data_IF_049385742805
#
_entry.id   IF_049385742805
#
_cell.length_a   1.000
_cell.length_b   1.000
_cell.length_c   1.000
_cell.angle_alpha   90.00
_cell.angle_beta   90.00
_cell.angle_gamma   90.00
#
_symmetry.space_group_name_H-M   'P 1'
#
loop_
_entity.id
_entity.type
_entity.pdbx_description
1 polymer ?
#
# COMPACT_ATOMS: atom_id res chain seq x y z
N UNK A 1 -13.41 66.83 -17.33
CA UNK A 1 -13.15 66.54 -18.84
C UNK A 1 -13.73 64.80 -19.05
N UNK A 2 -14.51 64.35 -19.50
CA UNK A 2 -15.36 63.12 -19.80
C UNK A 2 -14.07 62.53 -20.85
N UNK A 3 -13.37 61.16 -20.53
CA UNK A 3 -12.71 60.80 -20.98
C UNK A 3 -13.51 60.03 -22.62
N UNK A 4 -13.31 60.21 -23.51
CA UNK A 4 -13.70 59.99 -25.37
C UNK A 4 -14.48 58.20 -25.01
N UNK A 5 -15.25 58.22 -25.16
CA UNK A 5 -16.06 56.97 -25.29
C UNK A 5 -15.00 55.77 -25.81
N UNK A 6 -14.43 55.81 -26.94
CA UNK A 6 -13.00 55.19 -27.50
C UNK A 6 -11.98 54.85 -25.93
N UNK A 7 -11.37 55.97 -25.55
CA UNK A 7 -10.09 55.80 -24.59
C UNK A 7 -10.83 54.67 -23.40
N UNK A 8 -12.01 54.44 -23.06
CA UNK A 8 -12.23 53.76 -21.45
C UNK A 8 -12.73 52.14 -22.37
N UNK A 9 -12.74 52.06 -23.74
CA UNK A 9 -12.94 51.27 -23.94
C UNK A 9 -11.66 50.15 -24.40
N UNK A 10 -10.81 50.97 -25.01
CA UNK A 10 -9.49 50.25 -25.06
C UNK A 10 -8.67 50.39 -23.23
N UNK A 11 -8.67 50.81 -22.34
CA UNK A 11 -8.35 50.78 -20.90
C UNK A 11 -9.26 49.25 -20.03
N UNK A 12 -10.03 49.46 -20.51
CA UNK A 12 -10.80 48.00 -19.96
C UNK A 12 -10.91 46.73 -20.54
N UNK A 13 -10.29 46.99 -21.78
CA UNK A 13 -9.71 45.70 -22.65
C UNK A 13 -8.15 45.37 -22.28
N UNK A 14 -7.53 46.48 -21.77
CA UNK A 14 -6.24 46.39 -21.34
C UNK A 14 -6.20 45.58 -19.84
N UNK A 15 -6.79 45.77 -19.11
CA UNK A 15 -7.02 45.45 -17.83
C UNK A 15 -7.55 43.79 -17.68
N UNK A 16 -8.08 42.98 -18.61
CA UNK A 16 -8.67 41.65 -18.46
C UNK A 16 -7.39 40.60 -18.46
N UNK A 17 -6.57 40.92 -19.14
CA UNK A 17 -5.91 39.65 -19.88
C UNK A 17 -4.63 39.39 -18.83
N UNK A 18 -4.22 40.50 -17.54
CA UNK A 18 -3.74 40.21 -16.53
C UNK A 18 -4.65 39.30 -15.17
N UNK A 19 -6.13 40.12 -15.55
CA UNK A 19 -6.27 38.88 -13.89
C UNK A 19 -6.91 37.78 -14.53
N UNK A 20 -7.37 37.11 -15.76
CA UNK A 20 -7.56 36.09 -16.04
C UNK A 20 -6.21 35.27 -15.84
N UNK A 21 -5.17 35.53 -16.57
CA UNK A 21 -3.80 34.84 -16.31
C UNK A 21 -3.61 34.57 -14.92
N UNK A 22 -3.97 35.12 -13.96
CA UNK A 22 -3.67 35.01 -12.32
C UNK A 22 -4.44 34.57 -12.13
N UNK A 23 -5.71 34.46 -12.25
CA UNK A 23 -7.05 33.54 -11.76
C UNK A 23 -6.73 32.17 -12.51
N UNK A 24 -6.07 31.64 -14.03
CA UNK A 24 -6.28 30.56 -14.47
C UNK A 24 -4.69 30.36 -13.78
N UNK A 25 -3.37 30.59 -13.43
CA UNK A 25 -2.38 30.16 -12.90
C UNK A 25 -2.65 29.68 -11.31
N UNK A 26 -3.14 30.57 -10.40
CA UNK A 26 -3.75 30.36 -9.06
C UNK A 26 -4.69 29.49 -9.11
N UNK A 27 -5.69 28.83 -10.08
CA UNK A 27 -6.60 27.62 -10.00
C UNK A 27 -5.62 26.07 -10.21
N UNK A 28 -4.41 26.24 -11.22
CA UNK A 28 -3.43 25.87 -11.61
C UNK A 28 -2.91 25.18 -10.10
N UNK A 29 -2.35 26.29 -9.08
CA UNK A 29 -1.71 26.06 -8.26
C UNK A 29 -2.45 25.69 -7.03
N UNK A 30 -3.62 25.78 -6.91
CA UNK A 30 -4.52 25.37 -5.91
C UNK A 30 -4.81 23.78 -6.22
N UNK A 31 -5.47 22.91 -7.74
CA UNK A 31 -5.46 22.12 -7.84
C UNK A 31 -4.46 21.09 -7.22
N UNK A 32 -3.10 21.42 -7.52
CA UNK A 32 -1.80 20.86 -7.22
C UNK A 32 -1.86 20.83 -5.57
N UNK A 33 -2.38 21.64 -5.00
CA UNK A 33 -2.36 22.08 -3.29
C UNK A 33 -3.41 21.19 -2.72
N UNK A 34 -4.75 20.44 -3.56
CA UNK A 34 -5.86 19.53 -2.94
C UNK A 34 -5.12 18.11 -3.33
N UNK A 35 -4.34 17.96 -4.01
CA UNK A 35 -4.04 15.79 -3.71
C UNK A 35 -3.15 15.74 -2.47
N UNK A 36 -2.89 16.35 -1.67
CA UNK A 36 -1.19 16.22 -0.83
C UNK A 36 -2.02 15.52 0.79
N UNK A 37 -3.23 16.32 0.70
CA UNK A 37 -3.77 15.42 2.21
C UNK A 37 -5.43 14.84 2.14
N UNK A 38 -5.65 13.78 1.86
CA UNK A 38 -6.10 12.34 2.28
C UNK A 38 -5.08 11.45 3.33
N UNK A 39 -5.29 11.22 4.18
CA UNK A 39 -4.15 10.02 5.33
C UNK A 39 -3.91 8.80 4.28
N UNK A 40 -3.21 8.78 3.68
CA UNK A 40 -2.65 7.87 2.91
C UNK A 40 -2.06 6.44 3.42
N UNK A 41 -2.76 5.98 4.00
CA UNK A 41 -2.08 4.40 4.38
C UNK A 41 -1.01 4.00 3.74
N UNK A 42 0.27 4.45 4.10
CA UNK A 42 1.20 4.07 2.71
C UNK A 42 1.65 2.75 2.73
N UNK A 43 1.06 1.54 3.72
CA UNK A 43 1.86 0.42 4.13
C UNK A 43 0.74 -0.58 4.14
N UNK A 44 0.43 -1.17 3.74
CA UNK A 44 -0.81 -2.29 3.75
C UNK A 44 0.13 -4.11 3.40
N UNK A 45 -0.37 -5.05 4.09
CA UNK A 45 0.63 -6.28 3.69
C UNK A 45 -0.19 -7.09 4.11
N UNK A 46 -0.36 -8.10 2.93
CA UNK A 46 -1.44 -9.39 3.12
C UNK A 46 -0.07 -10.68 3.00
N UNK A 47 -0.21 -11.75 3.58
CA UNK A 47 0.69 -12.62 3.60
C UNK A 47 -0.58 -13.97 3.40
N UNK A 48 -0.46 -14.96 2.29
CA UNK A 48 -1.51 -16.00 2.12
C UNK A 48 -0.99 -17.12 1.86
N UNK A 49 -1.32 -18.09 2.54
CA UNK A 49 -1.13 -19.57 2.62
C UNK A 49 -2.01 -20.01 1.62
N UNK A 50 -2.25 -21.59 0.81
CA UNK A 50 -2.60 -22.53 0.40
C UNK A 50 -1.84 -23.88 0.01
N UNK A 51 -3.29 -24.53 0.63
CA UNK A 51 -3.09 -26.02 0.35
C UNK A 51 -3.82 -26.33 -0.74
N UNK A 52 -4.18 -27.89 -1.11
CA UNK A 52 -4.94 -28.52 -1.99
C UNK A 52 -6.60 -28.03 -1.21
N UNK A 53 -6.97 -27.93 -0.15
CA UNK A 53 -8.06 -27.86 0.34
C UNK A 53 -7.97 -26.65 1.83
N UNK A 54 -7.22 -26.02 1.97
CA UNK A 54 -7.24 -24.76 2.54
C UNK A 54 -6.77 -23.64 2.17
N UNK A 55 -7.68 -22.33 2.68
CA UNK A 55 -6.94 -21.21 2.31
C UNK A 55 -6.72 -20.15 3.69
N UNK A 56 -5.58 -19.37 3.97
CA UNK A 56 -5.31 -18.71 5.11
C UNK A 56 -4.97 -17.04 3.68
N UNK A 57 -5.56 -16.20 4.67
CA UNK A 57 -4.93 -14.64 4.09
C UNK A 57 -4.64 -13.68 5.53
N UNK A 58 -4.02 -13.07 5.70
CA UNK A 58 -3.52 -12.16 6.47
C UNK A 58 -3.81 -10.86 5.79
N UNK A 59 -3.93 -9.98 6.02
CA UNK A 59 -4.57 -8.94 5.81
C UNK A 59 -3.79 -7.46 6.77
N UNK A 60 -2.96 -6.95 6.95
CA UNK A 60 -2.72 -5.89 7.74
C UNK A 60 -2.41 -4.22 7.39
N UNK A 61 -3.06 -3.61 7.77
CA UNK A 61 -2.09 -2.40 7.95
C UNK A 61 -2.06 -1.28 9.51
N UNK A 62 -2.07 -0.38 9.54
CA UNK A 62 -1.84 0.28 10.81
C UNK A 62 -3.26 0.62 12.20
N UNK A 63 -4.78 -0.35 11.48
CA UNK A 63 -5.54 0.23 12.56
C UNK A 63 -6.03 -1.45 12.49
N UNK A 64 -5.74 -2.27 11.40
CA UNK A 64 -6.49 -3.73 12.05
C UNK A 64 -5.55 -4.37 11.09
N UNK A 65 -6.23 -5.67 11.58
CA UNK A 65 -5.49 -7.14 11.11
C UNK A 65 -6.63 -8.23 10.80
N UNK A 66 -6.95 -8.47 9.60
CA UNK A 66 -8.18 -9.02 9.18
C UNK A 66 -7.46 -10.60 8.74
N UNK A 67 -7.94 -11.61 9.59
CA UNK A 67 -7.36 -12.98 9.06
C UNK A 67 -8.90 -13.65 8.56
N UNK A 68 -8.26 -14.73 7.32
CA UNK A 68 -9.90 -15.08 6.68
C UNK A 68 -9.19 -16.61 6.51
N UNK A 69 -10.24 -17.62 6.77
CA UNK A 69 -9.07 -18.88 6.54
C UNK A 69 -10.66 -19.43 5.94
N UNK A 70 -10.37 -20.54 4.99
CA UNK A 70 -11.67 -21.11 4.26
C UNK A 70 -10.85 -22.56 4.05
N UNK A 71 -11.23 -23.19 4.57
CA UNK A 71 -11.77 -25.03 4.74
C UNK A 71 -12.40 -25.73 4.86
N UNK A 72 -13.31 -26.40 5.87
CA UNK A 72 -14.47 -26.57 5.62
C UNK A 72 -15.62 -25.29 5.68
N UNK A 73 -15.45 -24.22 5.90
CA UNK A 73 -15.99 -23.25 5.85
C UNK A 73 -15.23 -21.69 5.89
N UNK A 74 -15.59 -20.53 6.01
CA UNK A 74 -15.05 -19.02 5.79
C UNK A 74 -15.55 -19.00 7.24
N UNK A 75 -14.22 -18.20 7.57
CA UNK A 75 -13.99 -17.77 8.86
C UNK A 75 -13.39 -15.85 8.67
N UNK A 76 -13.92 -15.25 9.28
CA UNK A 76 -12.95 -14.16 9.06
C UNK A 76 -13.12 -13.42 10.87
N UNK A 77 -11.41 -13.04 11.24
CA UNK A 77 -11.63 -12.56 12.47
C UNK A 77 -10.58 -11.13 11.97
N UNK A 78 -11.01 -10.02 13.27
CA UNK A 78 -11.08 -8.67 12.54
C UNK A 78 -10.12 -8.45 14.19
N UNK A 79 -8.96 -7.95 14.34
CA UNK A 79 -7.95 -7.72 15.83
C UNK A 79 -8.16 -5.93 15.46
N UNK A 80 -7.73 -5.03 15.93
CA UNK A 80 -7.35 -3.94 15.79
C UNK A 80 -4.98 -3.80 16.01
N UNK A 81 -5.06 -3.36 15.60
CA UNK A 81 -3.55 -3.34 15.23
C UNK A 81 -3.00 -2.55 16.57
N UNK A 82 -2.07 -3.40 17.19
CA UNK A 82 -1.18 -2.77 18.12
C UNK A 82 -0.04 -1.67 17.68
N UNK A 83 -0.29 -0.56 18.29
CA UNK A 83 1.17 0.77 17.02
C UNK A 83 2.51 -0.14 17.29
N UNK A 84 3.12 -0.87 18.45
CA UNK A 84 4.44 -0.69 18.58
C UNK A 84 4.46 -1.66 17.82
N UNK A 85 3.53 -2.76 17.36
CA UNK A 85 3.96 -4.08 16.71
C UNK A 85 3.95 -3.30 15.15
N UNK A 86 3.21 -2.85 15.02
CA UNK A 86 2.93 -2.15 13.70
C UNK A 86 4.21 -1.53 12.96
N UNK A 87 4.71 -0.34 13.99
CA UNK A 87 5.33 0.06 13.67
C UNK A 87 7.30 -0.44 13.54
N UNK A 88 6.84 -1.31 14.25
CA UNK A 88 8.11 -2.64 14.19
C UNK A 88 8.43 -3.23 12.94
N UNK A 89 6.66 -3.75 12.34
CA UNK A 89 6.78 -4.32 10.88
C UNK A 89 6.81 -3.52 9.88
N UNK A 90 6.57 -1.88 9.95
CA UNK A 90 7.15 -0.63 8.89
C UNK A 90 8.21 -0.09 8.78
N UNK A 91 8.90 -0.47 10.03
CA UNK A 91 10.54 0.03 10.11
C UNK A 91 11.42 -1.49 9.73
N UNK A 92 10.95 -3.14 9.36
CA UNK A 92 11.43 -3.83 9.02
C UNK A 92 10.88 -3.89 7.24
N UNK A 93 9.68 -3.22 7.08
CA UNK A 93 9.47 -3.02 5.24
C UNK A 93 10.64 -2.35 4.74
N UNK A 94 10.98 -0.97 5.91
CA UNK A 94 11.68 0.08 4.93
C UNK A 94 12.97 -0.59 4.72
N UNK A 95 13.51 -1.49 5.35
CA UNK A 95 14.86 -2.01 5.22
C UNK A 95 14.90 -2.75 4.03
N UNK A 96 13.89 -3.84 3.76
CA UNK A 96 13.69 -4.72 2.69
C UNK A 96 13.92 -4.09 1.08
N UNK A 97 14.75 -5.04 0.40
CA UNK A 97 14.78 -4.82 -0.90
C UNK A 97 13.62 -5.09 -2.12
N UNK A 98 12.39 -4.78 -1.02
CA UNK A 98 11.04 -5.13 -2.25
C UNK A 98 11.12 -5.39 -3.68
N UNK A 99 11.98 -4.68 -4.64
CA UNK A 99 11.72 -4.74 -5.88
C UNK A 99 12.65 -6.27 -6.15
N UNK A 100 13.20 -6.79 -4.95
CA UNK A 100 13.69 -8.12 -5.21
C UNK A 100 12.69 -9.54 -4.79
N UNK A 101 11.62 -9.13 -4.06
CA UNK A 101 10.48 -10.07 -4.13
C UNK A 101 10.53 -11.36 -5.20
N UNK A 102 10.19 -10.71 -6.14
CA UNK A 102 9.82 -12.01 -7.32
C UNK A 102 11.17 -12.54 -7.69
N UNK A 103 11.64 -12.43 -7.03
CA UNK A 103 13.17 -13.57 -7.88
C UNK A 103 14.09 -13.50 -6.68
N UNK A 104 13.09 -13.83 -4.94
CA UNK A 104 13.29 -14.60 -3.83
C UNK A 104 13.31 -15.89 -4.39
N UNK A 105 14.63 -16.72 -3.75
CA UNK A 105 14.95 -17.93 -3.97
C UNK A 105 14.03 -19.07 -2.80
N UNK A 106 13.23 -20.14 -2.34
CA UNK A 106 12.44 -19.99 -1.68
C UNK A 106 13.72 -21.57 -0.72
N UNK A 107 13.86 -21.56 0.16
CA UNK A 107 15.34 -22.41 1.11
C UNK A 107 14.68 -23.98 0.48
N UNK A 108 13.28 -24.17 0.43
CA UNK A 108 13.34 -25.54 0.10
C UNK A 108 11.83 -25.98 -1.08
N UNK A 109 11.12 -26.53 -1.51
CA UNK A 109 10.51 -26.77 -2.46
C UNK A 109 9.29 -27.83 -1.93
N UNK A 110 9.00 -28.07 -0.14
CA UNK A 110 8.11 -29.08 0.01
C UNK A 110 6.90 -29.11 0.02
N UNK A 111 6.45 -27.71 -0.38
CA UNK A 111 5.22 -27.14 -1.12
C UNK A 111 5.01 -28.27 -2.14
N UNK A 112 5.73 -28.72 -3.51
CA UNK A 112 5.51 -28.96 -4.43
C UNK A 112 5.19 -31.03 -4.50
N UNK A 113 5.36 -31.09 -2.88
CA UNK A 113 5.91 -32.89 -2.44
C UNK A 113 4.47 -32.93 -1.31
N UNK A 114 3.40 -31.96 -1.40
CA UNK A 114 2.45 -31.96 -0.20
C UNK A 114 2.98 -31.74 1.03
N UNK A 115 4.55 -31.18 1.02
CA UNK A 115 5.19 -31.48 2.88
C UNK A 115 4.71 -29.79 2.94
N UNK A 116 4.54 -28.87 2.50
CA UNK A 116 4.03 -27.65 3.48
C UNK A 116 3.11 -26.71 2.83
N UNK A 117 2.57 -25.29 3.23
CA UNK A 117 1.26 -25.20 2.31
C UNK A 117 2.42 -23.76 1.32
N UNK A 118 1.88 -23.56 0.21
CA UNK A 118 2.25 -22.68 -0.66
C UNK A 118 2.34 -21.38 0.21
N UNK A 119 2.80 -20.48 0.30
CA UNK A 119 2.89 -18.87 1.09
C UNK A 119 3.35 -17.99 -0.88
N UNK A 120 2.71 -16.97 0.14
CA UNK A 120 3.15 -15.43 -0.64
C UNK A 120 2.75 -14.20 0.48
N UNK A 121 4.11 -13.34 0.42
CA UNK A 121 3.76 -12.22 0.70
C UNK A 121 3.58 -10.77 -0.43
N UNK A 122 2.73 -10.21 -0.01
CA UNK A 122 2.04 -8.75 -0.57
C UNK A 122 2.28 -7.76 0.17
N UNK A 123 3.08 -6.94 -0.23
CA UNK A 123 3.52 -5.45 0.39
C UNK A 123 2.94 -4.25 -0.57
N UNK A 124 1.59 -3.78 -0.27
CA UNK A 124 1.66 -2.05 -0.70
C UNK A 124 2.61 -1.43 -0.14
N UNK A 125 3.57 -0.59 -1.04
CA UNK A 125 3.98 0.49 -0.38
C UNK A 125 4.68 1.52 -0.87
N UNK A 126 4.22 2.51 -0.58
CA UNK A 126 4.45 3.91 -1.09
C UNK A 126 3.95 4.12 -3.07
N UNK A 127 2.84 3.55 -2.85
CA UNK A 127 2.44 3.52 -3.93
C UNK A 127 2.19 2.57 -5.18
N UNK A 128 2.92 1.51 -4.99
CA UNK A 128 3.51 0.28 -5.81
C UNK A 128 3.17 -0.85 -4.59
N UNK A 129 2.68 -1.74 -5.30
CA UNK A 129 2.46 -3.43 -5.07
C UNK A 129 3.69 -4.00 -4.99
N UNK A 130 4.04 -5.13 -4.08
CA UNK A 130 5.30 -5.86 -4.73
C UNK A 130 4.62 -7.18 -4.09
N UNK A 131 5.04 -8.38 -4.97
CA UNK A 131 4.62 -9.42 -4.61
C UNK A 131 5.68 -10.31 -4.45
N UNK A 132 6.18 -11.32 -3.57
CA UNK A 132 6.74 -12.23 -3.50
C UNK A 132 6.96 -13.40 -4.52
N UNK A 133 8.07 -14.18 -4.79
CA UNK A 133 8.15 -15.42 -4.94
C UNK A 133 7.51 -16.45 -4.48
N UNK A 134 6.82 -17.42 -4.77
CA UNK A 134 6.15 -18.89 -3.85
C UNK A 134 7.14 -19.44 -2.86
N UNK A 135 7.22 -19.68 -1.77
CA UNK A 135 8.15 -20.60 -1.04
C UNK A 135 7.40 -21.43 0.15
N UNK A 136 7.64 -22.05 0.70
CA UNK A 136 7.01 -22.76 1.81
C UNK A 136 6.73 -22.21 3.06
N UNK A 137 5.33 -22.36 3.55
CA UNK A 137 4.84 -21.57 4.92
C UNK A 137 5.74 -22.51 5.84
N UNK A 138 5.94 -21.49 6.84
CA UNK A 138 7.03 -21.54 8.22
C UNK A 138 8.72 -21.75 7.26
N UNK A 139 8.78 -21.50 6.16
CA UNK A 139 10.53 -21.81 5.66
C UNK A 139 10.35 -20.80 4.78
N UNK A 140 10.55 -19.09 5.13
CA UNK A 140 10.41 -18.11 4.35
C UNK A 140 11.86 -17.51 3.74
N UNK A 141 12.23 -16.69 2.80
CA UNK A 141 13.39 -17.03 1.69
C UNK A 141 14.57 -16.01 3.30
N UNK A 142 15.53 -15.69 3.61
CA UNK A 142 15.91 -15.27 4.72
C UNK A 142 15.96 -13.83 4.44
N UNK A 143 15.94 -13.04 3.27
CA UNK A 143 15.78 -12.27 3.47
C UNK A 143 14.69 -11.04 3.93
N UNK A 144 13.57 -12.16 3.80
CA UNK A 144 12.13 -11.76 4.49
C UNK A 144 11.91 -12.38 5.57
N UNK A 145 12.64 -13.20 6.32
CA UNK A 145 12.15 -14.37 6.91
C UNK A 145 11.69 -13.39 8.77
N UNK A 146 12.26 -12.02 9.05
CA UNK A 146 12.15 -11.34 10.30
C UNK A 146 10.66 -10.71 10.32
N UNK A 147 10.26 -10.18 8.68
CA UNK A 147 8.95 -9.79 8.64
C UNK A 147 7.75 -10.59 8.09
N UNK A 148 8.04 -12.08 8.02
CA UNK A 148 7.12 -13.09 7.41
C UNK A 148 7.19 -13.62 9.01
N UNK A 149 7.92 -13.94 9.78
CA UNK A 149 7.65 -14.27 11.33
C UNK A 149 7.20 -13.04 12.35
N UNK A 150 6.87 -12.15 11.96
CA UNK A 150 6.46 -11.03 13.02
C UNK A 150 4.74 -10.78 12.35
N UNK A 151 4.74 -10.87 11.22
CA UNK A 151 3.30 -11.30 10.34
C UNK A 151 2.21 -12.11 11.01
N UNK A 152 2.92 -13.42 10.76
CA UNK A 152 2.60 -14.60 11.51
C UNK A 152 2.39 -14.54 12.65
N UNK A 153 2.98 -14.22 13.81
CA UNK A 153 2.38 -14.12 14.61
C UNK A 153 1.48 -13.12 15.34
N UNK A 154 0.69 -12.43 14.54
CA UNK A 154 -0.80 -11.80 14.42
C UNK A 154 -2.23 -12.55 14.03
N UNK A 155 -1.79 -13.96 13.89
CA UNK A 155 -2.62 -15.00 13.54
C UNK A 155 -3.45 -15.47 14.67
N UNK A 156 -4.58 -14.90 14.37
CA UNK A 156 -5.58 -15.50 15.69
C UNK A 156 -5.27 -16.72 15.81
N UNK A 157 -5.48 -17.87 16.99
CA UNK A 157 -5.60 -19.00 17.47
C UNK A 157 -6.69 -19.81 16.97
#
# INVERSE_FOLDING_TARGET
MVKHPLEQKITESRNHGGRTIYAVLCILFLVNLSFSQYGTKNLEIAYRTITRGSYQLLELNEDFIIFTKKSAGKTVDTLKMDGKKWKAIAETVETLKLKEFPYLVAPSDRRKYDGAAHAKLKIYFKGRLYESAGFDDGNPPETIKELVEMVTELRPD
#
